data_IF_019759237370
#
_entry.id   IF_019759237370
#
_cell.length_a   1.000
_cell.length_b   1.000
_cell.length_c   1.000
_cell.angle_alpha   90.00
_cell.angle_beta   90.00
_cell.angle_gamma   90.00
#
_symmetry.space_group_name_H-M   'P 1'
#
loop_
_entity.id
_entity.type
_entity.pdbx_description
1 polymer ?
#
# COMPACT_ATOMS: atom_id res chain seq x y z
N UNK A 1 -58.54 44.19 -29.00
CA UNK A 1 -57.14 43.83 -28.95
C UNK A 1 -56.58 43.19 -27.63
N UNK A 2 -56.97 42.18 -27.32
CA UNK A 2 -56.35 41.98 -26.07
C UNK A 2 -55.26 41.20 -25.60
N UNK A 3 -54.09 42.05 -24.78
CA UNK A 3 -52.04 41.41 -24.94
C UNK A 3 -52.55 40.65 -23.58
N UNK A 4 -52.12 39.68 -24.20
CA UNK A 4 -52.03 38.41 -22.53
C UNK A 4 -50.54 38.61 -22.33
N UNK A 5 -50.56 39.07 -21.26
CA UNK A 5 -49.00 38.82 -19.88
C UNK A 5 -48.70 37.55 -19.83
N UNK A 6 -48.32 36.79 -20.56
CA UNK A 6 -47.72 35.56 -19.97
C UNK A 6 -46.66 35.79 -18.66
N UNK A 7 -46.89 35.34 -17.59
CA UNK A 7 -45.99 35.72 -16.62
C UNK A 7 -45.59 34.50 -16.20
N UNK A 8 -44.05 34.36 -16.51
CA UNK A 8 -43.00 33.02 -16.30
C UNK A 8 -42.91 33.10 -14.60
N UNK A 9 -43.67 32.25 -14.04
CA UNK A 9 -42.65 31.74 -12.86
C UNK A 9 -41.66 30.80 -12.93
N UNK A 10 -40.38 31.64 -12.43
CA UNK A 10 -39.09 30.82 -12.78
C UNK A 10 -38.85 30.41 -10.83
N UNK A 11 -39.53 29.10 -10.77
CA UNK A 11 -39.65 28.78 -10.03
C UNK A 11 -37.55 28.28 -9.42
N UNK A 12 -37.45 28.71 -8.47
CA UNK A 12 -36.06 28.35 -8.08
C UNK A 12 -35.89 27.02 -7.67
N UNK A 13 -35.26 26.07 -8.77
CA UNK A 13 -34.51 25.01 -8.37
C UNK A 13 -33.51 24.98 -7.16
N UNK A 14 -34.35 24.72 -6.28
CA UNK A 14 -33.57 24.55 -4.70
C UNK A 14 -33.05 23.47 -5.13
N UNK A 15 -31.97 23.13 -5.52
CA UNK A 15 -31.21 22.01 -5.59
C UNK A 15 -30.93 21.58 -4.05
N UNK A 16 -31.52 20.90 -3.40
CA UNK A 16 -31.60 19.91 -1.78
C UNK A 16 -29.94 19.67 -2.38
N UNK A 17 -28.92 20.12 -1.33
CA UNK A 17 -27.84 19.25 -1.10
C UNK A 17 -28.08 18.34 -0.56
N UNK A 18 -28.49 17.18 -1.19
CA UNK A 18 -28.50 15.74 -0.84
C UNK A 18 -26.98 15.63 0.01
N UNK A 19 -27.34 15.64 1.36
CA UNK A 19 -26.19 14.94 1.84
C UNK A 19 -25.45 13.98 1.96
N UNK A 20 -25.15 13.26 1.28
CA UNK A 20 -24.31 12.00 0.45
C UNK A 20 -24.37 10.97 1.70
N UNK A 21 -24.60 10.21 1.77
CA UNK A 21 -23.98 8.78 2.32
C UNK A 21 -22.93 9.05 2.70
N UNK A 22 -22.41 9.33 4.20
CA UNK A 22 -20.50 9.59 3.96
C UNK A 22 -20.17 8.15 4.92
N UNK A 23 -19.02 7.38 4.28
CA UNK A 23 -18.57 6.24 4.67
C UNK A 23 -17.31 6.49 5.46
N UNK A 24 -16.91 5.79 6.21
CA UNK A 24 -15.37 5.93 7.05
C UNK A 24 -14.88 4.26 6.24
N UNK A 25 -13.67 4.68 6.27
CA UNK A 25 -12.81 4.12 5.02
C UNK A 25 -11.91 3.71 6.42
N UNK A 26 -11.76 4.09 7.56
CA UNK A 26 -10.68 3.37 8.59
C UNK A 26 -10.49 1.72 8.90
N UNK A 27 -9.49 1.20 8.76
CA UNK A 27 -9.20 -0.09 8.71
C UNK A 27 -9.27 -0.22 10.70
N UNK A 28 -10.51 -0.72 10.70
CA UNK A 28 -10.95 -1.56 11.88
C UNK A 28 -11.45 -2.71 11.21
N UNK A 29 -11.35 -3.65 11.01
CA UNK A 29 -12.09 -4.96 10.14
C UNK A 29 -13.17 -5.14 11.69
N UNK A 30 -14.30 -5.48 11.27
CA UNK A 30 -15.74 -6.21 12.08
C UNK A 30 -15.15 -6.95 13.18
N UNK A 31 -15.74 -7.39 14.05
CA UNK A 31 -15.57 -7.78 14.81
C UNK A 31 -15.90 -9.52 14.64
N UNK A 32 -15.12 -10.61 14.95
CA UNK A 32 -15.76 -12.16 14.63
C UNK A 32 -15.84 -12.30 13.44
N UNK A 33 -14.76 -11.78 12.71
CA UNK A 33 -14.88 -12.28 11.38
C UNK A 33 -12.98 -12.98 11.10
N UNK A 34 -13.12 -13.92 10.37
CA UNK A 34 -12.01 -14.49 9.44
C UNK A 34 -11.81 -13.55 7.67
N UNK A 35 -10.91 -13.24 7.62
CA UNK A 35 -10.41 -12.65 6.17
C UNK A 35 -9.26 -13.13 5.70
N UNK A 36 -9.82 -13.65 4.18
CA UNK A 36 -8.62 -14.14 3.83
C UNK A 36 -8.11 -13.38 2.75
N UNK A 37 -6.45 -12.57 2.61
CA UNK A 37 -6.05 -11.78 1.28
C UNK A 37 -5.03 -12.50 0.86
N UNK A 38 -5.21 -12.42 -0.71
CA UNK A 38 -4.44 -12.85 -1.72
C UNK A 38 -3.93 -11.29 -2.42
N UNK A 39 -2.59 -11.32 -2.01
CA UNK A 39 -1.85 -10.13 -2.45
C UNK A 39 -0.71 -11.16 -3.82
N UNK A 40 -0.67 -10.53 -5.10
CA UNK A 40 0.53 -10.68 -6.23
C UNK A 40 0.98 -9.52 -6.35
N UNK A 41 1.79 -9.02 -5.98
CA UNK A 41 3.31 -8.65 -6.54
C UNK A 41 4.47 -8.41 -7.86
N UNK A 42 3.93 -7.75 -8.93
CA UNK A 42 5.01 -8.12 -9.91
C UNK A 42 5.95 -6.95 -9.77
N UNK A 43 7.11 -6.59 -10.04
CA UNK A 43 7.82 -5.93 -10.52
C UNK A 43 8.83 -5.91 -11.61
N UNK A 44 9.46 -4.47 -12.51
CA UNK A 44 9.97 -4.72 -13.05
C UNK A 44 11.12 -3.46 -12.97
N UNK A 45 12.49 -3.71 -13.13
CA UNK A 45 13.06 -2.45 -13.05
C UNK A 45 14.87 -2.55 -14.06
N UNK A 46 14.68 -1.72 -14.46
CA UNK A 46 15.72 -1.55 -15.72
C UNK A 46 16.46 -0.65 -14.68
N UNK A 47 17.78 -1.13 -14.69
CA UNK A 47 19.05 -0.07 -13.81
C UNK A 47 20.26 -0.13 -14.99
N UNK A 48 20.30 1.36 -15.17
CA UNK A 48 21.76 1.10 -16.08
C UNK A 48 22.58 2.14 -15.17
N UNK A 49 24.00 1.60 -15.51
CA UNK A 49 25.07 1.81 -14.62
C UNK A 49 25.62 2.68 -15.72
N UNK A 50 26.07 3.89 -15.10
CA UNK A 50 27.42 5.09 -15.58
C UNK A 50 28.48 4.92 -15.14
N UNK A 51 29.54 4.60 -16.18
CA UNK A 51 31.32 4.11 -15.43
C UNK A 51 31.84 2.51 -14.67
N UNK A 52 30.51 1.60 -15.42
CA UNK A 52 31.46 0.52 -14.88
C UNK A 52 33.00 0.53 -15.14
N UNK A 53 33.63 -0.47 -14.16
CA UNK A 53 35.29 -0.62 -14.46
C UNK A 53 34.91 -1.49 -15.67
N UNK A 54 35.79 -1.35 -16.46
CA UNK A 54 36.49 -2.40 -17.33
C UNK A 54 36.36 -3.37 -17.25
N UNK A 55 35.84 -4.54 -17.57
CA UNK A 55 35.72 -6.20 -17.36
C UNK A 55 34.30 -6.68 -16.68
N UNK A 56 32.89 -5.78 -16.61
CA UNK A 56 31.72 -6.07 -15.86
C UNK A 56 30.86 -6.18 -17.07
N UNK A 57 30.93 -5.99 -18.18
CA UNK A 57 29.77 -5.59 -18.61
C UNK A 57 30.16 -4.27 -19.44
N UNK A 58 28.95 -4.07 -20.90
CA UNK A 58 28.92 -2.82 -21.61
C UNK A 58 28.67 -1.74 -20.85
N UNK A 59 29.02 -0.68 -20.48
CA UNK A 59 28.76 0.72 -19.95
C UNK A 59 28.12 0.87 -20.68
N UNK A 60 26.65 1.11 -19.81
CA UNK A 60 25.26 1.78 -20.72
C UNK A 60 24.44 0.45 -20.52
N UNK A 61 24.58 -0.34 -21.00
CA UNK A 61 23.30 -1.49 -21.09
C UNK A 61 22.84 -1.62 -19.70
N UNK A 62 21.19 -1.55 -19.81
CA UNK A 62 20.21 -1.94 -18.85
C UNK A 62 20.50 -3.18 -17.87
N UNK A 63 20.57 -3.19 -16.89
CA UNK A 63 20.37 -4.66 -16.44
C UNK A 63 18.77 -4.44 -15.60
N UNK A 64 18.05 -5.50 -16.40
CA UNK A 64 16.80 -5.66 -16.47
C UNK A 64 16.65 -6.95 -14.87
N UNK A 65 15.74 -5.78 -13.88
CA UNK A 65 15.67 -7.29 -12.57
C UNK A 65 13.88 -7.51 -12.93
N UNK A 66 13.49 -8.63 -12.40
CA UNK A 66 12.07 -8.98 -12.55
C UNK A 66 11.80 -9.24 -11.30
N UNK A 67 10.41 -9.23 -10.89
CA UNK A 67 10.22 -9.70 -9.28
C UNK A 67 8.95 -10.31 -9.69
N UNK A 68 8.89 -11.37 -8.66
CA UNK A 68 7.08 -11.74 -8.46
C UNK A 68 7.01 -11.99 -7.19
N UNK A 69 5.90 -11.60 -6.33
CA UNK A 69 6.17 -12.04 -4.76
C UNK A 69 4.19 -12.27 -5.04
N UNK A 70 4.19 -13.53 -4.30
CA UNK A 70 2.94 -14.30 -3.92
C UNK A 70 2.42 -14.33 -2.35
N UNK A 71 1.72 -13.34 -2.25
CA UNK A 71 1.16 -13.92 -0.40
C UNK A 71 -0.10 -14.13 -0.21
N UNK A 72 -0.18 -15.11 0.59
CA UNK A 72 -1.64 -15.56 1.21
C UNK A 72 -1.64 -15.31 2.68
N UNK A 73 -2.92 -15.11 3.06
CA UNK A 73 -2.81 -14.86 4.65
C UNK A 73 -4.45 -14.31 4.95
N UNK A 74 -4.02 -14.93 6.28
CA UNK A 74 -5.29 -15.28 7.07
C UNK A 74 -5.39 -14.06 8.11
N UNK A 75 -6.17 -13.39 8.72
CA UNK A 75 -6.82 -12.48 9.25
C UNK A 75 -8.15 -13.06 10.64
N UNK A 76 -7.74 -13.11 11.91
CA UNK A 76 -8.96 -13.72 12.43
C UNK A 76 -8.91 -12.48 13.52
N UNK A 77 -10.26 -11.32 13.30
CA UNK A 77 -10.56 -10.33 14.44
C UNK A 77 -11.33 -11.21 15.46
N UNK A 78 -10.69 -10.94 16.49
CA UNK A 78 -11.29 -11.24 17.70
C UNK A 78 -12.61 -10.14 18.17
N UNK A 79 -13.32 -10.83 19.21
CA UNK A 79 -14.29 -9.83 20.25
C UNK A 79 -13.89 -8.83 20.73
N UNK A 80 -14.54 -7.46 20.40
CA UNK A 80 -13.96 -6.59 21.53
C UNK A 80 -13.46 -6.64 22.93
N UNK A 81 -12.38 -6.36 23.63
CA UNK A 81 -12.24 -6.64 24.70
C UNK A 81 -13.14 -5.46 25.76
N UNK A 82 -12.90 -5.63 27.19
CA UNK A 82 -13.93 -4.67 28.06
C UNK A 82 -13.84 -3.16 27.98
N UNK A 83 -12.23 -2.82 27.19
CA UNK A 83 -12.35 -1.24 26.76
C UNK A 83 -12.34 -1.42 25.76
N UNK A 84 -13.37 -1.61 24.92
CA UNK A 84 -13.46 -1.89 23.45
C UNK A 84 -12.69 -2.21 22.09
N UNK A 85 -11.22 -2.23 22.39
CA UNK A 85 -10.13 -2.99 22.06
C UNK A 85 -10.43 -3.90 21.12
N UNK A 86 -9.71 -4.82 19.95
CA UNK A 86 -9.74 -5.57 19.08
C UNK A 86 -8.60 -5.90 19.58
N UNK A 87 -8.50 -7.48 19.18
CA UNK A 87 -7.06 -8.21 18.71
C UNK A 87 -7.07 -9.11 17.20
N UNK A 88 -6.54 -8.80 16.43
CA UNK A 88 -6.54 -9.38 14.87
C UNK A 88 -5.42 -10.39 14.81
N UNK A 89 -5.45 -11.71 14.58
CA UNK A 89 -4.56 -12.42 14.86
C UNK A 89 -3.95 -12.65 12.75
N UNK A 90 -3.00 -12.50 12.44
CA UNK A 90 -2.57 -12.52 10.97
C UNK A 90 -1.64 -13.41 10.92
N UNK A 91 -1.67 -14.48 9.94
CA UNK A 91 -1.19 -15.21 9.78
C UNK A 91 -0.44 -15.49 8.78
N UNK A 92 0.76 -16.02 8.03
CA UNK A 92 0.92 -16.07 6.78
C UNK A 92 0.95 -17.34 6.47
N UNK A 93 0.01 -17.74 5.58
CA UNK A 93 -0.25 -19.00 4.95
C UNK A 93 0.69 -19.69 3.82
N UNK A 94 0.98 -19.19 3.01
CA UNK A 94 2.07 -19.28 1.70
C UNK A 94 2.64 -17.34 1.39
N UNK A 95 3.89 -17.78 1.03
CA UNK A 95 4.65 -16.63 0.59
C UNK A 95 5.72 -17.28 -0.37
N UNK A 96 5.41 -16.81 -1.95
CA UNK A 96 6.60 -17.58 -2.42
C UNK A 96 6.58 -16.27 -3.38
N UNK A 97 8.30 -16.03 -3.68
CA UNK A 97 9.13 -15.00 -4.60
C UNK A 97 9.73 -15.97 -5.31
N UNK A 98 10.00 -15.00 -6.56
CA UNK A 98 10.53 -15.03 -7.60
C UNK A 98 11.80 -13.80 -7.85
N UNK A 99 12.48 -13.35 -8.49
CA UNK A 99 13.74 -12.78 -8.88
C UNK A 99 14.03 -13.43 -10.15
N UNK A 100 14.38 -12.30 -11.43
CA UNK A 100 14.88 -12.23 -12.65
C UNK A 100 16.30 -11.48 -12.51
N UNK A 101 17.18 -11.32 -13.02
CA UNK A 101 18.57 -10.85 -13.42
C UNK A 101 18.80 -10.66 -14.66
N UNK A 102 18.48 -9.87 -15.85
CA UNK A 102 18.43 -9.95 -16.94
C UNK A 102 17.60 -11.82 -17.75
N UNK A 103 16.62 -11.93 -17.09
CA UNK A 103 15.68 -12.94 -17.42
C UNK A 103 16.22 -14.59 -16.43
N UNK A 104 17.91 -14.07 -16.42
CA UNK A 104 18.08 -15.57 -15.52
C UNK A 104 17.60 -15.47 -14.26
N UNK A 105 17.26 -16.42 -13.40
CA UNK A 105 16.41 -16.49 -12.07
C UNK A 105 17.25 -16.42 -11.41
N UNK A 106 16.86 -15.73 -10.35
CA UNK A 106 18.38 -15.63 -9.18
C UNK A 106 17.31 -16.55 -7.52
N UNK A 107 17.67 -17.20 -6.83
CA UNK A 107 17.06 -17.96 -5.84
C UNK A 107 17.13 -16.81 -4.72
N UNK A 108 16.07 -16.69 -4.41
CA UNK A 108 15.36 -15.56 -3.09
C UNK A 108 14.40 -16.09 -1.96
N UNK A 109 14.23 -17.38 -1.76
CA UNK A 109 13.88 -18.35 -0.99
C UNK A 109 14.14 -18.10 0.03
N UNK A 110 15.10 -17.89 0.67
CA UNK A 110 15.90 -17.50 1.90
C UNK A 110 15.82 -16.23 2.76
N UNK A 111 15.01 -15.15 1.66
CA UNK A 111 14.86 -13.83 2.45
C UNK A 111 13.24 -13.89 3.02
N UNK A 112 12.18 -14.68 2.43
CA UNK A 112 10.59 -14.40 2.39
C UNK A 112 10.40 -16.21 3.07
N UNK A 113 10.74 -17.00 3.18
CA UNK A 113 10.85 -18.53 3.69
C UNK A 113 10.55 -18.53 5.26
N UNK A 114 11.27 -17.59 5.94
CA UNK A 114 10.91 -17.24 7.34
C UNK A 114 9.37 -16.80 8.19
N UNK A 115 8.70 -16.26 6.74
CA UNK A 115 7.46 -15.69 7.57
C UNK A 115 6.48 -16.38 7.49
N UNK A 116 6.78 -17.73 6.39
CA UNK A 116 5.18 -18.65 6.07
C UNK A 116 5.13 -19.43 7.66
N UNK A 117 3.82 -19.27 7.77
CA UNK A 117 3.34 -20.34 8.79
C UNK A 117 3.47 -19.16 10.35
N UNK A 118 4.22 -17.91 9.91
CA UNK A 118 4.35 -17.30 11.15
C UNK A 118 3.19 -16.14 11.44
N UNK A 119 2.89 -15.82 12.79
CA UNK A 119 1.69 -15.25 12.96
C UNK A 119 2.29 -13.80 13.83
N UNK A 120 0.87 -12.94 13.45
CA UNK A 120 1.85 -11.63 13.77
C UNK A 120 0.03 -11.38 14.33
N UNK A 121 0.03 -10.82 15.70
CA UNK A 121 -0.88 -10.09 16.36
C UNK A 121 -0.98 -8.40 16.59
N UNK A 122 -1.85 -8.38 15.85
CA UNK A 122 -2.27 -6.87 15.59
C UNK A 122 -3.49 -6.48 16.74
N UNK A 123 -3.51 -5.29 17.21
CA UNK A 123 -4.10 -4.84 18.36
C UNK A 123 -4.63 -2.97 17.89
N UNK A 124 -6.23 -3.35 17.90
CA UNK A 124 -6.87 -2.09 17.77
C UNK A 124 -7.59 -1.39 19.16
N UNK A 125 -7.45 0.01 19.05
CA UNK A 125 -8.17 0.72 19.81
C UNK A 125 -9.73 0.46 19.43
N UNK A 126 -10.49 1.12 20.68
CA UNK A 126 -12.17 1.00 20.11
C UNK A 126 -12.43 2.09 19.01
N UNK A 127 -11.48 3.19 18.85
CA UNK A 127 -11.47 3.79 17.55
C UNK A 127 -11.42 3.04 16.46
N UNK A 128 -10.56 2.45 16.09
CA UNK A 128 -10.40 1.19 15.24
C UNK A 128 -8.88 1.64 14.34
N UNK A 129 -8.17 2.23 15.29
CA UNK A 129 -6.81 2.50 15.10
C UNK A 129 -5.92 1.86 15.69
N UNK A 130 -4.93 1.40 14.80
CA UNK A 130 -3.78 -0.01 14.91
C UNK A 130 -2.68 0.77 16.39
N UNK A 131 -2.46 0.09 17.40
CA UNK A 131 -1.62 0.52 18.14
C UNK A 131 -0.50 -0.60 18.59
N UNK A 132 -0.85 -1.45 18.42
CA UNK A 132 0.44 -2.16 18.68
C UNK A 132 0.44 -3.93 17.30
N UNK A 133 1.47 -4.21 17.44
CA UNK A 133 1.79 -5.07 16.77
C UNK A 133 2.99 -6.10 17.04
N UNK A 134 2.34 -7.15 17.22
CA UNK A 134 3.44 -8.39 18.35
C UNK A 134 3.74 -9.41 17.18
N UNK A 135 4.74 -10.38 17.04
CA UNK A 135 5.58 -11.16 15.73
C UNK A 135 6.17 -11.68 16.60
N UNK A 136 7.09 -12.60 15.58
CA UNK A 136 7.79 -13.58 15.92
C UNK A 136 8.89 -13.08 16.13
N UNK A 137 10.01 -13.53 17.47
CA UNK A 137 11.12 -12.71 17.73
C UNK A 137 11.79 -12.62 16.76
N UNK A 138 12.25 -13.07 15.70
CA UNK A 138 13.12 -13.31 14.92
C UNK A 138 12.48 -12.17 13.71
N UNK A 139 11.56 -12.09 13.79
CA UNK A 139 11.42 -10.45 13.00
C UNK A 139 11.66 -9.10 13.73
N UNK A 140 11.56 -9.05 15.37
CA UNK A 140 11.71 -8.09 15.76
C UNK A 140 13.41 -7.69 15.81
N UNK A 141 13.95 -9.41 16.11
CA UNK A 141 15.35 -9.25 16.26
C UNK A 141 16.33 -8.70 14.97
N UNK A 142 15.48 -8.84 13.66
CA UNK A 142 15.98 -8.38 12.38
C UNK A 142 15.88 -6.75 12.33
N UNK A 143 15.29 -5.98 13.15
CA UNK A 143 14.93 -4.77 13.45
C UNK A 143 13.94 -4.50 12.31
N UNK A 144 12.66 -5.27 12.02
CA UNK A 144 12.04 -4.60 10.88
C UNK A 144 11.00 -4.52 12.17
N UNK A 145 10.25 -2.91 11.93
CA UNK A 145 9.05 -2.66 11.95
C UNK A 145 7.56 -3.40 11.96
N UNK A 146 7.64 -3.91 12.62
CA UNK A 146 6.26 -5.12 12.44
C UNK A 146 5.01 -4.30 12.19
N UNK A 147 4.62 -3.14 12.78
CA UNK A 147 3.33 -1.98 12.76
C UNK A 147 3.39 -1.48 11.15
N UNK A 148 4.93 -1.22 10.63
CA UNK A 148 4.86 -0.19 9.48
C UNK A 148 4.63 -1.74 7.93
N UNK A 149 5.35 -2.24 8.72
CA UNK A 149 5.34 -3.85 8.14
C UNK A 149 3.68 -4.13 7.85
N UNK A 150 3.12 -4.27 8.21
CA UNK A 150 1.29 -4.63 7.99
C UNK A 150 0.62 -3.35 7.80
N UNK A 151 0.62 -2.25 7.91
CA UNK A 151 0.42 -1.45 7.38
C UNK A 151 0.76 -1.06 5.79
N UNK A 152 1.90 -1.82 5.71
CA UNK A 152 2.26 -1.44 4.01
C UNK A 152 1.61 -2.25 3.01
N UNK A 153 1.29 -3.69 3.70
CA UNK A 153 0.74 -4.65 3.34
C UNK A 153 -1.05 -4.39 3.51
N UNK A 154 -1.65 -3.88 4.41
CA UNK A 154 -2.75 -3.62 4.26
C UNK A 154 -3.23 -2.18 3.76
N UNK A 155 -2.48 -1.56 3.27
CA UNK A 155 -2.44 -0.01 3.00
C UNK A 155 -2.83 0.70 3.85
N UNK A 156 -2.07 2.14 3.81
CA UNK A 156 -2.90 3.36 4.88
C UNK A 156 -4.18 3.65 3.81
N UNK A 157 -5.30 4.03 5.09
CA UNK A 157 -6.49 4.18 4.64
C UNK A 157 -6.83 5.63 5.60
N UNK A 158 -7.51 6.69 4.78
CA UNK A 158 -8.08 7.71 5.26
C UNK A 158 -8.75 7.42 6.64
N UNK A 159 -8.83 8.62 7.48
CA UNK A 159 -9.19 8.35 8.72
C UNK A 159 -10.82 9.02 9.07
N UNK A 160 -10.99 10.05 7.52
CA UNK A 160 -12.17 10.52 7.39
C UNK A 160 -13.08 10.20 6.58
N UNK A 161 -14.16 10.41 7.19
CA UNK A 161 -15.47 10.07 5.94
C UNK A 161 -15.77 10.78 5.03
N UNK A 162 -15.96 10.15 3.72
CA UNK A 162 -16.09 10.45 2.82
C UNK A 162 -17.08 10.23 1.81
N UNK A 163 -17.89 11.55 1.17
CA UNK A 163 -18.89 10.92 0.26
C UNK A 163 -18.73 10.84 -1.17
N UNK A 164 -19.69 10.31 -1.87
CA UNK A 164 -19.40 10.53 -3.43
C UNK A 164 -19.25 11.26 -4.00
N UNK A 165 -17.57 11.59 -4.75
CA UNK A 165 -17.16 12.49 -5.14
C UNK A 165 -16.35 12.72 -4.50
N UNK A 166 -16.33 13.13 -3.32
CA UNK A 166 -15.17 13.86 -2.20
C UNK A 166 -13.81 13.24 -1.92
N UNK A 167 -12.51 13.94 -1.81
CA UNK A 167 -11.56 13.43 -1.99
C UNK A 167 -10.73 13.47 -0.17
N UNK A 168 -9.69 12.50 -0.07
CA UNK A 168 -9.20 12.60 1.17
C UNK A 168 -7.47 12.26 1.04
N UNK A 169 -6.52 13.15 1.62
CA UNK A 169 -5.57 12.91 1.03
C UNK A 169 -4.68 12.22 2.96
N UNK A 170 -3.96 11.85 2.79
CA UNK A 170 -3.14 11.23 3.61
C UNK A 170 -2.01 11.48 3.39
N UNK A 171 -0.23 11.91 4.37
CA UNK A 171 0.77 11.89 4.41
C UNK A 171 1.46 10.90 4.10
N UNK A 172 2.09 10.60 2.93
CA UNK A 172 3.36 9.20 3.18
C UNK A 172 4.56 9.61 3.95
N UNK A 173 4.46 8.95 4.91
CA UNK A 173 5.92 8.82 5.79
C UNK A 173 6.08 7.10 5.72
N UNK A 174 6.88 6.27 5.19
CA UNK A 174 7.19 4.92 4.84
C UNK A 174 8.62 4.85 5.33
N UNK A 175 9.22 4.54 6.23
CA UNK A 175 10.20 3.60 6.15
C UNK A 175 10.83 2.42 5.04
N UNK A 176 11.20 2.59 4.48
CA UNK A 176 11.56 1.36 3.80
C UNK A 176 12.88 0.94 4.18
N UNK A 177 12.76 -0.47 4.85
CA UNK A 177 13.60 -1.29 5.57
C UNK A 177 15.00 -1.44 4.05
N UNK A 178 16.18 -0.91 3.63
CA UNK A 178 16.92 -1.37 2.90
C UNK A 178 17.92 -2.72 4.05
N UNK A 179 18.37 -3.56 4.28
CA UNK A 179 19.34 -3.82 4.64
C UNK A 179 20.42 -3.20 4.26
N UNK A 180 20.74 -2.09 5.05
CA UNK A 180 22.52 -1.08 4.63
C UNK A 180 23.07 -1.43 6.16
N UNK A 181 24.68 -1.76 5.65
CA UNK A 181 25.12 -1.90 6.85
C UNK A 181 24.89 -0.27 8.11
N UNK A 182 24.49 -0.81 9.24
CA UNK A 182 24.49 0.55 10.00
C UNK A 182 22.55 0.84 10.39
N UNK A 183 22.06 0.27 9.90
CA UNK A 183 20.73 0.29 10.34
C UNK A 183 19.95 1.38 10.27
N UNK A 184 20.02 2.09 8.92
CA UNK A 184 19.23 3.40 8.52
C UNK A 184 18.23 3.19 7.87
N UNK A 185 17.49 3.38 8.00
CA UNK A 185 16.10 3.24 7.35
C UNK A 185 16.03 4.64 6.42
N UNK A 186 15.79 4.33 4.63
CA UNK A 186 15.06 5.70 4.35
C UNK A 186 13.67 5.62 4.41
N UNK A 187 13.24 6.68 4.37
CA UNK A 187 12.00 7.00 4.15
C UNK A 187 11.31 7.72 2.53
N UNK A 188 10.12 6.86 2.54
CA UNK A 188 9.36 7.40 1.15
C UNK A 188 8.28 8.39 2.12
N UNK A 189 8.64 9.89 1.33
CA UNK A 189 7.52 10.85 2.04
C UNK A 189 6.83 11.12 0.82
N UNK A 190 5.95 11.56 0.91
CA UNK A 190 4.97 12.44 0.12
C UNK A 190 3.47 12.44 0.55
N UNK A 191 2.66 11.90 -0.59
CA UNK A 191 1.14 11.78 -0.67
C UNK A 191 0.44 10.91 -0.60
N UNK A 192 -0.97 10.28 -0.56
CA UNK A 192 -1.83 9.56 -1.20
C UNK A 192 -3.30 10.32 -1.16
N UNK A 193 -3.84 10.51 -2.43
CA UNK A 193 -5.27 11.06 -2.28
C UNK A 193 -6.01 9.88 -2.56
N UNK A 194 -7.28 9.68 -1.61
CA UNK A 194 -8.47 8.71 -1.98
C UNK A 194 -9.47 9.26 -2.53
N UNK A 195 -9.96 8.94 -3.57
CA UNK A 195 -11.70 9.58 -3.70
C UNK A 195 -12.43 8.72 -4.33
N UNK A 196 -13.88 9.32 -3.45
CA UNK A 196 -15.07 7.90 -3.14
C UNK A 196 -15.45 8.26 -4.60
N UNK A 197 -16.14 7.36 -5.57
CA UNK A 197 -16.16 7.02 -6.88
C UNK A 197 -17.87 6.74 -6.69
N UNK A 198 -18.09 5.75 -6.10
CA UNK A 198 -19.32 5.13 -5.61
C UNK A 198 -19.38 4.04 -5.02
N UNK A 199 -21.32 4.00 -4.58
CA UNK A 199 -21.14 2.91 -3.31
C UNK A 199 -22.14 2.50 -3.67
N UNK A 200 -21.84 0.60 -4.07
CA UNK A 200 -22.69 -0.13 -5.02
C UNK A 200 -22.73 -0.95 -3.72
N UNK A 201 -24.10 -2.02 -4.13
CA UNK A 201 -24.65 -3.13 -3.35
C UNK A 201 -24.28 -4.33 -4.20
N UNK A 202 -23.19 -5.49 -3.10
CA UNK A 202 -23.27 -5.94 -3.65
C UNK A 202 -24.05 -7.63 -2.74
N UNK A 203 -24.91 -8.35 -2.80
CA UNK A 203 -25.80 -8.86 -2.22
C UNK A 203 -26.14 -8.20 -0.76
N UNK A 204 -26.15 -8.36 0.47
CA UNK A 204 -26.15 -7.85 1.53
C UNK A 204 -24.91 -6.75 2.05
N UNK A 205 -23.75 -6.90 1.40
CA UNK A 205 -22.65 -5.50 1.42
C UNK A 205 -23.11 -4.19 0.79
N UNK A 206 -22.37 -2.88 1.46
CA UNK A 206 -22.15 -1.92 0.35
C UNK A 206 -20.55 -2.31 -0.01
N UNK A 207 -20.07 -1.50 -0.96
CA UNK A 207 -18.89 -1.88 -1.91
C UNK A 207 -18.69 -0.45 -1.86
N UNK A 208 -17.63 0.43 -1.35
CA UNK A 208 -17.27 1.46 -1.93
C UNK A 208 -16.08 1.19 -3.10
N UNK A 209 -16.56 1.90 -4.00
CA UNK A 209 -15.28 1.77 -5.39
C UNK A 209 -14.61 3.30 -4.97
N UNK A 210 -13.17 3.20 -5.09
CA UNK A 210 -12.69 4.10 -4.73
C UNK A 210 -11.02 4.36 -6.09
N UNK A 211 -11.02 5.24 -6.27
CA UNK A 211 -9.68 6.09 -7.10
C UNK A 211 -8.53 6.35 -5.87
N UNK A 212 -7.44 5.68 -5.80
CA UNK A 212 -6.64 5.97 -5.02
C UNK A 212 -5.21 6.64 -6.22
N UNK A 213 -4.47 7.13 -6.14
CA UNK A 213 -2.96 8.29 -6.36
C UNK A 213 -2.31 8.72 -5.46
N UNK A 214 -0.76 8.24 -6.05
CA UNK A 214 0.05 8.66 -5.31
C UNK A 214 0.91 9.10 -6.14
N UNK A 215 2.14 10.22 -5.29
CA UNK A 215 3.38 10.75 -5.34
C UNK A 215 3.74 11.15 -4.14
N UNK A 216 4.92 10.34 -4.24
CA UNK A 216 5.99 10.03 -3.11
C UNK A 216 7.58 10.19 -3.77
N UNK A 217 8.44 10.35 -2.74
CA UNK A 217 9.76 10.53 -3.04
C UNK A 217 10.42 9.95 -1.61
N UNK A 218 11.52 9.26 -2.53
CA UNK A 218 12.70 9.00 -0.86
C UNK A 218 13.82 9.51 -1.42
N UNK A 219 14.30 10.43 -0.77
CA UNK A 219 16.03 10.88 -0.95
C UNK A 219 16.28 10.48 0.93
N UNK A 220 17.62 10.21 0.33
CA UNK A 220 18.61 9.67 1.21
C UNK A 220 20.31 9.66 1.13
N UNK A 221 20.80 10.25 1.89
CA UNK A 221 22.62 9.85 1.84
C UNK A 221 22.95 9.23 2.96
N UNK A 222 23.57 7.97 2.45
CA UNK A 222 24.46 7.14 3.00
C UNK A 222 25.90 7.39 2.92
N UNK A 223 26.37 7.68 4.08
CA UNK A 223 28.09 7.40 4.47
C UNK A 223 28.40 6.13 4.20
N UNK A 224 29.87 6.26 3.03
CA UNK A 224 30.52 4.88 2.57
C UNK A 224 31.34 5.09 3.29
N UNK A 225 31.54 4.87 4.59
CA UNK A 225 33.09 5.09 5.47
C UNK A 225 34.03 6.06 5.51
N UNK A 226 34.87 6.18 4.70
CA UNK A 226 35.76 7.09 4.34
C UNK A 226 36.11 7.46 3.17
N UNK A 227 34.65 7.26 1.70
CA UNK A 227 35.10 7.19 0.73
C UNK A 227 33.78 8.02 0.13
N UNK A 228 33.18 9.12 1.53
CA UNK A 228 32.17 10.25 0.77
C UNK A 228 30.60 9.32 1.19
N UNK A 229 29.55 10.11 0.33
CA UNK A 229 28.16 9.22 0.42
C UNK A 229 27.91 8.84 -0.87
N UNK A 230 26.73 8.59 -0.77
CA UNK A 230 25.60 8.16 -1.65
C UNK A 230 24.56 8.58 -1.25
N UNK A 231 24.21 9.48 -2.32
CA UNK A 231 23.34 10.09 -2.39
C UNK A 231 21.90 8.87 -3.01
N UNK A 232 20.98 8.76 -2.92
CA UNK A 232 20.20 8.02 -3.55
C UNK A 232 18.41 9.10 -3.54
N UNK A 233 17.92 9.45 -4.60
CA UNK A 233 16.75 10.22 -5.31
C UNK A 233 15.76 9.04 -6.23
N UNK A 234 14.97 9.48 -5.24
CA UNK A 234 13.56 8.27 -5.81
C UNK A 234 12.51 8.66 -5.99
N UNK A 235 11.83 8.81 -7.00
CA UNK A 235 10.35 9.19 -7.07
C UNK A 235 9.41 8.16 -7.68
N UNK A 236 8.79 7.68 -6.74
CA UNK A 236 7.29 6.71 -7.02
C UNK A 236 6.35 7.83 -7.20
N UNK A 237 5.22 7.52 -8.24
CA UNK A 237 3.86 7.84 -8.57
C UNK A 237 3.19 6.74 -8.92
N UNK A 238 1.51 6.52 -8.97
CA UNK A 238 0.69 6.04 -9.22
C UNK A 238 -0.55 6.07 -9.02
N UNK A 239 -1.21 5.04 -9.48
CA UNK A 239 -2.59 4.78 -8.74
C UNK A 239 -2.43 3.49 -8.83
N UNK A 240 -4.25 3.66 -8.16
CA UNK A 240 -5.25 1.88 -7.66
C UNK A 240 -6.71 2.58 -8.46
N UNK A 241 -7.30 1.55 -8.41
CA UNK A 241 -8.46 1.23 -7.92
C UNK A 241 -9.07 0.37 -7.18
N UNK A 242 -9.73 0.72 -6.24
CA UNK A 242 -10.01 -0.11 -4.80
C UNK A 242 -11.41 -0.66 -4.45
N UNK A 243 -11.38 -1.60 -4.07
CA UNK A 243 -13.38 -1.64 -3.50
C UNK A 243 -12.93 -2.32 -2.14
N UNK A 244 -13.79 -0.98 -1.49
CA UNK A 244 -14.05 -1.07 -0.06
C UNK A 244 -15.12 -1.84 -0.05
N UNK A 245 -14.68 -3.14 1.34
CA UNK A 245 -16.51 -3.39 2.23
C UNK A 245 -16.26 -2.73 3.37
N UNK A 246 -17.71 -1.19 2.89
CA UNK A 246 -17.99 -1.09 4.11
C UNK A 246 -18.48 -1.47 5.58
N UNK A 247 -19.51 -2.13 5.16
CA UNK A 247 -20.08 -2.92 6.39
C UNK A 247 -19.22 -4.01 6.58
N UNK A 248 -18.22 -4.62 6.50
CA UNK A 248 -17.32 -5.62 6.99
C UNK A 248 -15.67 -4.70 7.30
N UNK A 249 -15.55 -3.68 7.00
CA UNK A 249 -13.96 -2.72 7.21
C UNK A 249 -13.17 -3.44 6.63
N UNK A 250 -13.00 -3.80 5.11
CA UNK A 250 -11.62 -4.45 4.94
C UNK A 250 -11.67 -4.51 3.05
N UNK A 251 -10.30 -4.68 2.45
CA UNK A 251 -10.02 -4.21 1.37
C UNK A 251 -10.54 -5.35 0.21
N UNK A 252 -11.53 -5.33 -0.30
CA UNK A 252 -11.91 -6.16 -1.20
C UNK A 252 -11.39 -6.65 -2.46
N UNK A 253 -10.97 -5.98 -2.63
CA UNK A 253 -10.16 -5.43 -3.96
C UNK A 253 -9.53 -4.57 -4.73
N UNK A 254 -7.98 -4.70 -4.81
CA UNK A 254 -7.11 -3.51 -5.30
C UNK A 254 -6.50 -3.82 -6.31
N UNK A 255 -6.44 -2.85 -7.48
CA UNK A 255 -4.76 -3.15 -8.48
C UNK A 255 -4.60 -2.04 -8.30
N UNK A 256 -3.60 -1.65 -8.39
CA UNK A 256 -2.24 -0.46 -7.77
C UNK A 256 -1.28 -0.85 -8.85
N UNK A 257 -1.15 0.09 -9.65
CA UNK A 257 0.05 0.67 -10.44
C UNK A 257 1.22 1.48 -10.24
N UNK A 258 2.10 1.58 -10.26
CA UNK A 258 3.54 2.27 -9.80
C UNK A 258 4.51 2.55 -10.95
N UNK A 259 5.13 3.59 -10.99
CA UNK A 259 6.20 3.59 -11.73
C UNK A 259 7.34 4.69 -10.65
N UNK A 260 8.13 4.31 -10.65
CA UNK A 260 9.34 4.55 -10.10
C UNK A 260 10.42 5.04 -10.99
N UNK A 261 11.20 6.29 -10.32
CA UNK A 261 12.40 6.68 -11.97
C UNK A 261 13.40 7.68 -10.00
N UNK A 262 14.91 6.45 -10.80
CA UNK A 262 15.60 7.47 -9.53
C UNK A 262 16.92 7.40 -9.95
N UNK A 263 17.93 7.69 -9.23
CA UNK A 263 19.33 8.34 -9.61
C UNK A 263 20.13 7.52 -8.54
N UNK A 264 21.33 7.41 -8.19
CA UNK A 264 22.16 6.72 -7.17
C UNK A 264 23.72 7.55 -7.35
N UNK A 265 24.03 8.84 -6.72
CA UNK A 265 25.18 9.24 -6.81
C UNK A 265 26.36 9.14 -5.86
N UNK A 266 27.25 9.68 -6.02
CA UNK A 266 28.60 9.59 -4.87
C UNK A 266 29.17 8.11 -5.13
N UNK A 267 29.29 7.17 -6.24
CA UNK A 267 29.91 5.85 -6.04
C UNK A 267 30.09 5.92 -7.98
N UNK A 268 29.71 4.38 -8.28
CA UNK A 268 29.14 4.69 -10.02
C UNK A 268 27.78 5.15 -9.91
N UNK A 269 27.63 6.53 -10.45
CA UNK A 269 26.77 6.69 -11.43
C UNK A 269 25.50 5.46 -11.57
N UNK A 270 24.67 5.66 -10.56
CA UNK A 270 23.11 4.87 -11.62
C UNK A 270 21.98 5.57 -11.54
N UNK A 271 21.23 5.02 -12.67
CA UNK A 271 19.89 5.51 -12.75
C UNK A 271 18.37 4.55 -12.94
N UNK A 272 17.94 4.30 -12.28
CA UNK A 272 16.78 3.53 -12.14
C UNK A 272 15.34 4.41 -12.30
N UNK A 273 15.25 2.72 -13.76
CA UNK A 273 13.54 3.24 -13.75
C UNK A 273 12.39 1.37 -13.88
N UNK A 274 11.49 1.80 -13.38
CA UNK A 274 10.44 0.52 -12.89
C UNK A 274 9.20 0.97 -12.65
N UNK A 275 8.44 -0.38 -12.93
CA UNK A 275 7.30 -0.61 -12.56
C UNK A 275 7.04 -1.52 -12.03
N UNK A 276 6.26 -1.63 -10.98
CA UNK A 276 5.36 -2.58 -9.62
C UNK A 276 3.70 -2.13 -10.46
N UNK A 277 3.18 -3.53 -9.91
CA UNK A 277 2.00 -3.68 -9.87
C UNK A 277 1.80 -4.66 -8.97
N UNK A 278 0.51 -4.42 -8.02
CA UNK A 278 0.07 -4.75 -6.68
C UNK A 278 -1.14 -5.44 -7.02
N UNK A 279 -1.61 -6.20 -7.03
CA UNK A 279 -2.96 -6.72 -6.82
C UNK A 279 -3.87 -7.28 -5.38
N UNK A 280 -4.27 -6.82 -5.08
CA UNK A 280 -5.21 -7.64 -3.58
C UNK A 280 -6.73 -7.86 -3.58
N UNK A 281 -7.00 -9.11 -3.41
CA UNK A 281 -8.28 -9.52 -3.17
C UNK A 281 -8.39 -9.95 -1.64
N UNK A 282 -9.80 -9.48 -0.79
CA UNK A 282 -10.17 -10.31 0.30
C UNK A 282 -11.35 -10.97 -0.01
N UNK A 283 -11.33 -11.85 1.03
CA UNK A 283 -12.39 -12.13 0.73
C UNK A 283 -13.20 -12.97 2.63
N UNK A 284 -14.05 -12.38 2.90
CA UNK A 284 -14.94 -12.91 4.40
C UNK A 284 -15.34 -14.15 4.23
N UNK A 285 -14.90 -15.04 5.21
CA UNK A 285 -15.55 -16.38 5.40
C UNK A 285 -16.98 -15.90 6.05
N UNK A 286 -17.94 -16.64 5.89
CA UNK A 286 -18.99 -17.07 7.02
C UNK A 286 -18.47 -17.33 8.05
N UNK A 287 -18.72 -17.07 9.40
CA UNK A 287 -18.86 -18.02 10.32
C UNK A 287 -19.35 -18.95 10.44
#
# INVERSE_FOLDING_TARGET
MRLLVIASIIAPSILAAQGGERISLSWAPAPNQTIQFRIVQDTDVDVVMANMPTGAGTAGDPTKLGGKTQIEMTMRVGAPDAQGRMSAEVVYDSITASMTVNGAPVSTNSAVAPLQGQTMTATYDAQGALVDVKGPESLAASGVDLKELLMTLVGRMPTTSLAVGETATIPLDVPFPLPMPGGRSMHLAGQAVYKLISIAREGDARIANLDYTTDAKMASELPIGDRGSLTMDVRMTGGATCQWNVDRRYMKASDQKMTFEGSVSGGPDMTMHGTMRVQMEGSARKP
#
